data_IF_561792910479
#
_entry.id   IF_561792910479
#
_cell.length_a   1.000
_cell.length_b   1.000
_cell.length_c   1.000
_cell.angle_alpha   90.00
_cell.angle_beta   90.00
_cell.angle_gamma   90.00
#
_symmetry.space_group_name_H-M   'P 1'
#
loop_
_entity.id
_entity.type
_entity.pdbx_description
1 polymer ?
#
# COMPACT_ATOMS: atom_id res chain seq x y z
N UNK A 1 -8.85 -34.60 -8.89
CA UNK A 1 -7.67 -34.41 -9.85
C UNK A 1 -8.19 -34.00 -10.69
N UNK A 2 -8.68 -32.73 -10.70
CA UNK A 2 -9.39 -31.84 -11.24
C UNK A 2 -8.82 -30.30 -11.69
N UNK A 3 -7.77 -30.54 -13.16
CA UNK A 3 -7.24 -29.36 -13.59
C UNK A 3 -8.25 -28.66 -14.23
N UNK A 4 -8.23 -27.39 -14.02
CA UNK A 4 -8.65 -26.31 -15.58
C UNK A 4 -7.61 -25.64 -16.15
N UNK A 5 -7.78 -25.46 -17.23
CA UNK A 5 -7.07 -24.61 -18.30
C UNK A 5 -7.33 -23.55 -18.41
N UNK A 6 -6.38 -22.79 -18.21
CA UNK A 6 -6.44 -21.30 -19.06
C UNK A 6 -4.74 -21.15 -19.09
N UNK A 7 -5.00 -20.70 -20.70
CA UNK A 7 -3.96 -19.90 -21.59
C UNK A 7 -2.31 -20.58 -21.51
N UNK A 8 -2.24 -22.27 -21.48
CA UNK A 8 -0.89 -22.58 -21.43
C UNK A 8 0.14 -23.03 -20.71
N UNK A 9 0.38 -22.48 -19.40
CA UNK A 9 0.91 -22.50 -18.52
C UNK A 9 0.67 -23.04 -17.32
N UNK A 10 1.59 -24.15 -17.08
CA UNK A 10 1.38 -25.08 -15.94
C UNK A 10 2.46 -24.38 -14.62
N UNK A 11 1.49 -23.93 -14.17
CA UNK A 11 2.24 -23.13 -12.82
C UNK A 11 1.42 -24.09 -11.13
N UNK A 12 2.65 -24.38 -10.71
CA UNK A 12 2.43 -25.14 -9.44
C UNK A 12 2.23 -24.88 -8.16
N UNK A 13 1.32 -25.93 -7.79
CA UNK A 13 -0.06 -25.48 -6.47
C UNK A 13 0.90 -25.59 -5.41
N UNK A 14 1.46 -24.13 -4.98
CA UNK A 14 1.75 -23.84 -3.47
C UNK A 14 1.70 -22.57 -2.94
N UNK A 15 0.74 -21.46 -3.26
CA UNK A 15 0.33 -20.51 -2.32
C UNK A 15 -0.96 -20.03 -2.72
N UNK A 16 -2.01 -20.83 -2.44
CA UNK A 16 -3.31 -20.25 -2.71
C UNK A 16 -4.03 -19.15 -1.29
N UNK A 17 -3.12 -18.24 -1.16
CA UNK A 17 -3.17 -17.25 0.25
C UNK A 17 -3.98 -16.18 -1.02
N UNK A 18 -4.35 -15.54 -2.21
CA UNK A 18 -4.78 -14.64 -3.10
C UNK A 18 -5.75 -15.41 -4.13
N UNK A 19 -7.17 -15.64 -2.93
CA UNK A 19 -8.09 -15.23 -3.41
C UNK A 19 -8.79 -13.85 -4.24
N UNK A 20 -8.64 -13.91 -5.69
CA UNK A 20 -8.62 -13.11 -6.88
C UNK A 20 -9.29 -11.74 -5.93
N UNK A 21 -9.00 -10.66 -5.52
CA UNK A 21 -9.79 -9.37 -5.29
C UNK A 21 -10.31 -8.83 -6.73
N UNK A 22 -11.67 -8.21 -5.96
CA UNK A 22 -12.82 -7.80 -7.16
C UNK A 22 -12.08 -6.29 -7.67
N UNK A 23 -12.03 -6.55 -9.39
CA UNK A 23 -11.74 -5.25 -10.12
C UNK A 23 -12.15 -4.27 -8.99
N UNK A 24 -13.15 -3.70 -8.67
CA UNK A 24 -14.03 -2.39 -7.86
C UNK A 24 -13.14 -2.59 -6.69
N UNK A 25 -13.02 -3.73 -6.29
CA UNK A 25 -12.14 -3.79 -4.95
C UNK A 25 -10.45 -2.72 -5.35
N UNK A 26 -9.47 -3.23 -6.27
CA UNK A 26 -8.76 -2.65 -6.64
C UNK A 26 -9.10 -0.97 -7.03
N UNK A 27 -9.81 -0.54 -7.54
CA UNK A 27 -10.10 0.55 -8.00
C UNK A 27 -10.09 1.29 -7.20
N UNK A 28 -11.05 1.09 -6.43
CA UNK A 28 -11.24 1.59 -4.61
C UNK A 28 -10.03 2.05 -3.78
N UNK A 29 -8.69 0.96 -3.97
CA UNK A 29 -7.94 1.00 -3.29
C UNK A 29 -7.29 2.26 -4.20
N UNK A 30 -6.69 2.04 -5.32
CA UNK A 30 -5.75 2.83 -5.67
C UNK A 30 -6.82 4.17 -5.92
N UNK A 31 -7.88 4.76 -6.25
CA UNK A 31 -8.28 5.87 -5.43
C UNK A 31 -8.34 6.22 -4.19
N UNK A 32 -8.33 5.29 -3.27
CA UNK A 32 -8.27 6.16 -1.79
C UNK A 32 -7.07 6.25 -1.39
N UNK A 33 -6.31 5.82 -1.73
CA UNK A 33 -4.78 5.73 -1.94
C UNK A 33 -4.12 7.38 -2.43
N UNK A 34 -4.60 8.17 -3.80
CA UNK A 34 -4.59 8.50 -4.71
C UNK A 34 -5.05 10.10 -3.55
N UNK A 35 -6.43 9.91 -3.06
CA UNK A 35 -6.83 10.86 -2.39
C UNK A 35 -6.21 10.98 -0.91
N UNK A 36 -5.35 10.21 -0.64
CA UNK A 36 -4.42 10.24 0.84
C UNK A 36 -2.76 10.86 0.45
N UNK A 37 -2.56 10.48 -0.52
CA UNK A 37 -1.44 11.43 -1.30
C UNK A 37 -2.01 12.49 -0.90
N UNK A 38 -2.84 13.32 -1.07
CA UNK A 38 -2.88 15.04 -1.16
C UNK A 38 -2.78 15.17 0.18
N UNK A 39 -3.04 14.22 1.22
CA UNK A 39 -2.66 15.02 3.02
C UNK A 39 -1.36 15.05 3.20
N UNK A 40 -0.13 14.35 2.42
CA UNK A 40 0.84 13.89 3.12
C UNK A 40 1.79 15.33 3.44
N UNK A 41 2.51 15.52 4.71
CA UNK A 41 2.71 16.31 5.06
C UNK A 41 4.83 15.87 4.59
N UNK A 42 4.86 16.78 3.37
CA UNK A 42 6.09 16.43 3.09
C UNK A 42 6.80 17.88 2.80
N UNK A 43 7.21 18.90 3.27
CA UNK A 43 8.06 20.04 3.12
C UNK A 43 10.13 19.99 2.97
N UNK A 44 10.26 19.02 3.11
CA UNK A 44 11.52 18.74 3.19
C UNK A 44 11.62 17.94 2.19
N UNK A 45 10.85 17.12 1.77
CA UNK A 45 11.30 16.05 0.20
C UNK A 45 10.07 16.16 -1.18
N UNK A 46 9.37 17.14 -0.68
CA UNK A 46 8.23 17.46 -1.38
C UNK A 46 7.53 15.78 -1.76
N UNK A 47 7.98 14.67 -1.67
CA UNK A 47 7.25 13.89 -2.60
C UNK A 47 5.96 13.09 -1.65
N UNK A 48 5.44 12.93 -2.63
CA UNK A 48 3.83 12.77 -1.43
C UNK A 48 3.48 11.31 -1.94
N UNK A 49 3.42 10.54 -0.71
CA UNK A 49 2.60 9.09 -1.25
C UNK A 49 1.77 9.29 -0.19
N UNK A 50 0.53 8.59 -0.76
CA UNK A 50 -0.73 7.73 0.11
C UNK A 50 -1.05 6.40 0.06
N UNK A 51 -1.46 5.74 0.62
CA UNK A 51 -1.49 4.19 0.98
C UNK A 51 -3.03 4.04 1.33
N UNK A 52 -3.42 2.99 1.15
CA UNK A 52 -4.87 2.63 1.28
C UNK A 52 -4.62 1.04 1.68
N UNK A 53 -5.22 0.49 2.88
CA UNK A 53 -5.05 -1.02 3.19
C UNK A 53 -6.21 -1.40 3.62
N UNK A 54 -6.87 -2.68 2.98
CA UNK A 54 -7.43 -3.11 3.04
C UNK A 54 -7.24 -4.25 4.39
N UNK A 55 -8.49 -4.25 5.11
CA UNK A 55 -8.80 -5.45 6.13
C UNK A 55 -9.33 -6.62 5.57
N UNK A 56 -9.53 -7.79 6.83
CA UNK A 56 -10.30 -8.90 6.29
C UNK A 56 -11.97 -8.94 6.07
N UNK A 57 -12.08 -7.22 7.00
CA UNK A 57 -13.95 -7.34 7.08
C UNK A 57 -14.00 -6.13 6.31
N UNK A 58 -13.00 -5.70 4.69
CA UNK A 58 -13.27 -5.43 3.76
C UNK A 58 -13.30 -3.50 4.02
N UNK A 59 -12.86 -3.33 5.44
CA UNK A 59 -12.62 -1.51 5.85
C UNK A 59 -11.47 -1.42 4.93
N UNK A 60 -11.70 -0.23 4.59
CA UNK A 60 -10.17 0.42 4.42
C UNK A 60 -9.90 1.66 5.25
N UNK A 61 -7.98 1.68 5.25
CA UNK A 61 -7.37 2.29 6.26
C UNK A 61 -6.37 3.24 5.41
N UNK A 62 -6.56 4.65 5.41
CA UNK A 62 -5.73 5.35 4.80
C UNK A 62 -4.66 6.11 5.49
N UNK A 63 -3.19 5.75 4.24
CA UNK A 63 -2.34 6.72 5.08
C UNK A 63 -1.56 7.62 4.17
N UNK A 64 -0.89 8.54 4.52
CA UNK A 64 0.21 9.40 3.74
C UNK A 64 1.44 9.58 4.47
N UNK A 65 2.49 9.92 3.91
CA UNK A 65 3.58 10.16 4.44
C UNK A 65 3.91 11.44 5.47
N UNK A 66 4.24 11.28 6.67
CA UNK A 66 4.26 12.53 7.51
C UNK A 66 6.62 12.75 7.50
N UNK A 67 6.82 13.50 6.80
CA UNK A 67 8.41 13.83 7.10
C UNK A 67 8.62 14.43 8.63
N UNK A 68 9.77 14.70 8.84
CA UNK A 68 9.92 15.47 9.92
C UNK A 68 11.67 16.20 10.02
N UNK A 69 11.89 17.12 10.57
CA UNK A 69 13.16 17.65 10.56
C UNK A 69 14.26 17.06 10.86
N UNK A 70 13.99 15.77 11.81
CA UNK A 70 14.78 14.47 11.76
C UNK A 70 14.65 13.97 11.00
N UNK A 71 15.45 13.06 9.54
CA UNK A 71 14.75 12.53 8.73
C UNK A 71 14.12 11.20 9.52
N UNK A 72 15.51 10.57 10.49
CA UNK A 72 15.20 9.53 11.14
C UNK A 72 13.88 8.96 11.73
N UNK A 73 12.86 10.61 11.91
CA UNK A 73 11.38 10.09 12.45
C UNK A 73 10.64 10.30 11.71
N UNK A 74 10.77 10.23 10.50
CA UNK A 74 9.79 10.26 8.80
C UNK A 74 9.16 9.02 9.01
N UNK A 75 7.58 9.25 8.91
CA UNK A 75 7.01 8.57 8.62
C UNK A 75 6.20 7.99 7.34
N UNK A 76 6.39 7.00 7.01
CA UNK A 76 6.25 6.58 5.68
C UNK A 76 4.24 6.27 5.70
N UNK A 77 3.85 6.21 4.26
CA UNK A 77 2.29 6.53 4.03
C UNK A 77 1.71 4.72 4.39
N UNK A 78 2.88 3.78 4.29
CA UNK A 78 2.13 2.56 4.56
C UNK A 78 2.08 2.00 6.05
N UNK A 79 3.38 2.39 6.83
CA UNK A 79 3.45 2.81 7.95
C UNK A 79 1.91 3.37 8.97
N UNK A 80 1.74 4.69 8.31
CA UNK A 80 0.38 5.13 9.09
C UNK A 80 -0.42 4.48 8.90
N UNK A 81 -0.87 3.75 7.27
CA UNK A 81 -2.18 3.06 7.05
C UNK A 81 -2.38 2.39 8.15
N UNK A 82 -1.26 1.69 8.45
CA UNK A 82 -1.26 0.23 9.07
C UNK A 82 -1.09 0.52 10.62
N UNK A 83 -0.56 1.50 11.19
CA UNK A 83 -0.52 1.82 12.42
C UNK A 83 -2.30 2.89 12.85
N UNK A 84 -2.70 3.17 12.09
CA UNK A 84 -4.29 3.67 12.20
C UNK A 84 -5.06 2.26 12.34
N UNK A 85 -5.10 1.46 11.16
CA UNK A 85 -5.81 0.00 11.52
C UNK A 85 -5.31 -0.89 12.69
N UNK A 86 -4.51 -0.64 13.09
CA UNK A 86 -4.30 -1.58 14.32
C UNK A 86 -4.66 -0.75 15.62
N UNK A 87 -4.28 0.87 15.36
CA UNK A 87 -5.10 1.30 16.67
C UNK A 87 -6.44 1.16 16.72
N UNK A 88 -7.10 1.39 15.82
CA UNK A 88 -8.86 0.58 15.83
C UNK A 88 -9.41 -0.72 15.69
N UNK A 89 -8.17 -1.32 16.84
CA UNK A 89 -8.35 -2.64 16.56
C UNK A 89 -7.91 -3.94 15.71
N UNK A 90 -8.13 -3.42 14.06
CA UNK A 90 -7.71 -4.12 13.26
C UNK A 90 -6.44 -4.46 12.85
N UNK A 91 -6.02 -6.24 12.88
CA UNK A 91 -4.75 -6.72 12.77
C UNK A 91 -4.63 -7.65 11.74
N UNK A 92 -5.46 -7.79 10.98
CA UNK A 92 -5.77 -8.98 9.65
C UNK A 92 -6.24 -8.08 8.42
N UNK A 93 -5.15 -7.95 6.97
CA UNK A 93 -5.25 -7.67 6.51
C UNK A 93 -5.29 -8.25 4.89
N UNK A 94 -6.10 -7.83 3.88
CA UNK A 94 -6.04 -8.64 2.77
C UNK A 94 -5.15 -7.97 1.58
N UNK A 95 -5.05 -6.59 1.32
CA UNK A 95 -3.84 -5.85 0.47
C UNK A 95 -3.67 -4.88 0.90
N UNK A 96 -2.83 -3.92 0.18
CA UNK A 96 -2.54 -2.78 0.14
C UNK A 96 -2.56 -1.86 -1.09
N UNK A 97 -2.82 -0.95 -1.27
CA UNK A 97 -2.37 -0.06 -2.22
C UNK A 97 -1.61 1.26 -2.02
N UNK A 98 -0.46 1.04 -2.78
CA UNK A 98 0.37 3.17 -2.86
C UNK A 98 0.26 3.46 -3.78
N UNK A 99 0.24 4.95 -3.96
CA UNK A 99 0.22 5.72 -4.55
C UNK A 99 1.03 6.77 -4.27
N UNK A 100 2.45 7.20 -5.62
CA UNK A 100 3.09 7.83 -5.59
C UNK A 100 3.02 8.90 -6.48
N UNK A 101 4.08 9.97 -6.96
CA UNK A 101 4.25 10.71 -8.19
C UNK A 101 5.67 9.73 -8.69
N UNK A 102 6.35 9.23 -8.03
CA UNK A 102 7.32 8.35 -8.66
C UNK A 102 7.26 7.80 -10.44
N UNK A 103 8.08 7.41 -11.28
CA UNK A 103 8.33 6.50 -12.15
C UNK A 103 7.64 4.96 -11.76
N UNK A 104 6.64 4.53 -12.79
CA UNK A 104 6.62 2.87 -12.25
C UNK A 104 8.03 1.81 -11.74
N UNK A 105 7.82 1.65 -10.74
CA UNK A 105 8.64 0.37 -10.54
C UNK A 105 9.88 1.15 -9.39
N UNK A 106 9.87 2.42 -8.80
CA UNK A 106 9.89 2.79 -8.24
C UNK A 106 9.63 2.53 -6.28
N UNK A 107 10.37 1.65 -5.70
CA UNK A 107 10.34 1.50 -4.12
C UNK A 107 9.58 2.29 -3.35
N UNK A 108 8.51 3.01 -2.67
CA UNK A 108 8.44 3.59 -1.94
C UNK A 108 8.91 3.76 -0.54
N UNK A 109 9.57 2.45 -0.14
CA UNK A 109 10.01 2.10 0.80
C UNK A 109 11.27 1.87 1.57
N UNK A 110 11.78 1.65 0.31
CA UNK A 110 13.92 1.47 0.98
C UNK A 110 14.51 2.52 0.45
N UNK A 111 14.83 3.39 1.75
CA UNK A 111 15.81 4.09 2.30
C UNK A 111 15.77 5.45 0.93
N UNK A 112 15.35 6.87 1.41
CA UNK A 112 16.21 7.64 1.32
C UNK A 112 17.46 7.57 2.22
N UNK A 113 18.56 6.83 1.56
CA UNK A 113 19.65 7.42 2.25
C UNK A 113 20.21 8.64 1.41
N UNK A 114 19.52 9.48 1.58
CA UNK A 114 20.40 10.82 1.26
C UNK A 114 21.71 10.47 0.58
N UNK A 115 21.67 10.88 -0.90
CA UNK A 115 22.81 11.04 -1.39
C UNK A 115 23.55 12.43 -0.73
N UNK A 116 24.06 12.28 0.37
CA UNK A 116 24.78 13.18 0.77
C UNK A 116 26.18 13.38 -0.60
#
# INVERSE_FOLDING_TARGET
>A
MDKVEFNGEVMDIKDQASRHLSPETIKRLIHQSQEAKKQAYCPYSKFRVGAALLTLDNRVFTGCNVENACYNLGMCAERNAISKAVSEGYRSFKAIAIASLAPDGMCTCQSRTARA
#
